data_IF_983128269508
#
_entry.id   IF_983128269508
#
_cell.length_a   1.000
_cell.length_b   1.000
_cell.length_c   1.000
_cell.angle_alpha   90.00
_cell.angle_beta   90.00
_cell.angle_gamma   90.00
#
_symmetry.space_group_name_H-M   'P 1'
#
loop_
_entity.id
_entity.type
_entity.pdbx_description
1 polymer ?
#
# COMPACT_ATOMS: atom_id res chain seq x y z
N UNK A 1 11.05 17.99 -23.82
CA UNK A 1 9.46 17.51 -23.49
C UNK A 1 9.28 17.58 -22.54
N UNK A 2 8.44 18.81 -21.76
CA UNK A 2 7.38 19.89 -22.63
C UNK A 2 6.36 18.52 -22.35
N UNK A 3 5.43 18.56 -21.79
CA UNK A 3 3.68 18.94 -21.38
C UNK A 3 3.52 19.71 -20.18
N UNK A 4 3.09 20.57 -20.65
CA UNK A 4 2.07 21.16 -19.97
C UNK A 4 0.82 21.41 -19.80
N UNK A 5 0.16 21.11 -18.80
CA UNK A 5 -1.45 21.37 -17.88
C UNK A 5 -1.87 21.14 -17.22
N UNK A 6 -2.15 22.85 -17.23
CA UNK A 6 -3.01 23.80 -16.45
C UNK A 6 -3.94 23.58 -15.65
N UNK A 7 -4.21 23.00 -14.41
CA UNK A 7 -5.48 23.00 -13.82
C UNK A 7 -5.69 24.45 -12.72
N UNK A 8 -6.05 25.46 -12.58
CA UNK A 8 -6.45 26.46 -12.17
C UNK A 8 -7.84 25.80 -12.21
N UNK A 9 -8.38 26.05 -10.79
CA UNK A 9 -9.33 27.17 -9.81
C UNK A 9 -10.17 25.95 -8.93
N UNK A 10 -9.77 26.40 -7.92
CA UNK A 10 -11.01 26.82 -6.86
C UNK A 10 -10.85 26.97 -5.42
N UNK A 11 -10.15 28.21 -5.17
CA UNK A 11 -9.71 28.87 -3.82
C UNK A 11 -11.10 29.55 -3.22
N UNK A 12 -11.95 28.63 -2.12
CA UNK A 12 -12.74 28.90 -1.85
C UNK A 12 -12.68 30.22 -0.84
N UNK A 13 -12.47 31.64 -1.18
CA UNK A 13 -12.90 32.55 -0.25
C UNK A 13 -14.10 33.64 0.19
N UNK A 14 -14.53 33.85 1.57
CA UNK A 14 -15.39 34.03 1.96
C UNK A 14 -15.91 35.34 1.23
N UNK A 15 -16.85 35.19 0.51
CA UNK A 15 -17.74 36.31 0.26
C UNK A 15 -18.79 36.77 1.40
N UNK A 16 -18.06 37.70 2.40
CA UNK A 16 -19.02 38.28 3.15
C UNK A 16 -18.82 39.80 2.19
N UNK A 17 -19.34 40.38 0.88
CA UNK A 17 -20.04 41.11 0.26
C UNK A 17 -20.80 42.16 1.31
N UNK A 18 -21.13 43.09 1.84
CA UNK A 18 -21.93 43.64 2.66
C UNK A 18 -23.27 43.70 1.26
N UNK A 19 -24.41 43.43 1.86
CA UNK A 19 -25.68 43.45 0.60
C UNK A 19 -26.41 44.96 0.73
N UNK A 20 -25.58 46.28 1.31
CA UNK A 20 -26.18 47.28 1.19
C UNK A 20 -25.42 48.18 0.52
N UNK A 21 -26.63 47.69 -1.04
CA UNK A 21 -26.82 48.57 -2.13
C UNK A 21 -28.00 49.12 -1.59
N UNK A 22 -28.05 50.44 -1.26
CA UNK A 22 -28.89 51.15 -0.86
C UNK A 22 -29.67 51.20 -1.92
N UNK A 23 -30.81 51.51 -1.69
CA UNK A 23 -31.79 51.20 -3.02
C UNK A 23 -32.02 52.74 -3.04
N UNK A 24 -31.53 53.41 -4.50
CA UNK A 24 -31.14 54.70 -4.81
C UNK A 24 -32.74 55.07 -5.79
N UNK A 25 -34.09 54.42 -5.49
CA UNK A 25 -34.86 54.78 -5.93
C UNK A 25 -36.00 55.05 -4.78
N UNK A 26 -36.59 56.04 -4.53
CA UNK A 26 -37.85 56.90 -4.04
C UNK A 26 -37.53 58.37 -3.41
N UNK A 27 -36.52 59.15 -3.45
CA UNK A 27 -36.83 60.72 -2.71
C UNK A 27 -37.75 61.20 -3.51
N UNK A 28 -38.88 61.40 -3.43
CA UNK A 28 -39.45 62.36 -3.58
C UNK A 28 -39.28 63.81 -3.21
N UNK A 29 -38.87 64.62 -3.72
CA UNK A 29 -38.46 66.01 -3.83
C UNK A 29 -39.84 66.62 -3.06
N UNK A 30 -40.19 67.32 -1.55
CA UNK A 30 -41.17 67.74 -1.20
C UNK A 30 -41.43 68.67 -1.97
N UNK A 31 -42.55 69.26 -2.67
CA UNK A 31 -42.88 70.15 -3.40
C UNK A 31 -43.21 71.43 -2.23
N UNK A 32 -42.37 72.41 -2.21
CA UNK A 32 -42.59 73.36 -1.20
C UNK A 32 -43.24 74.61 -1.50
N UNK A 33 -44.21 74.32 -2.75
CA UNK A 33 -44.87 75.70 -3.75
C UNK A 33 -46.36 75.78 -2.19
N UNK A 34 -46.26 76.94 -1.48
CA UNK A 34 -47.23 77.63 -1.04
C UNK A 34 -47.64 77.14 0.46
N UNK A 35 -47.61 77.73 1.40
CA UNK A 35 -47.47 79.60 1.50
C UNK A 35 -46.74 79.83 2.99
N UNK A 36 -45.66 80.79 2.23
CA UNK A 36 -44.60 81.46 3.21
C UNK A 36 -45.25 82.45 2.94
N UNK A 37 -45.89 83.56 4.10
CA UNK A 37 -46.16 84.63 4.24
C UNK A 37 -45.23 84.97 4.68
N UNK A 38 -44.28 85.59 3.23
CA UNK A 38 -42.91 86.25 3.51
C UNK A 38 -42.71 87.55 4.57
N UNK A 39 -42.48 86.95 6.17
CA UNK A 39 -41.98 87.47 7.12
C UNK A 39 -40.11 88.03 6.15
N UNK A 40 -39.96 89.25 5.55
CA UNK A 40 -38.56 89.41 5.09
C UNK A 40 -37.58 89.47 6.29
N UNK A 41 -37.30 88.53 6.57
CA UNK A 41 -35.51 88.40 7.17
C UNK A 41 -34.47 89.48 7.28
N UNK A 42 -34.71 89.68 8.34
CA UNK A 42 -34.46 91.72 8.82
C UNK A 42 -32.98 91.37 8.60
N UNK A 43 -31.81 92.16 8.20
CA UNK A 43 -30.36 91.99 7.82
C UNK A 43 -29.50 91.12 9.05
N UNK A 44 -30.35 91.63 10.20
CA UNK A 44 -29.67 91.00 11.46
C UNK A 44 -30.15 89.75 11.37
N UNK A 45 -31.24 89.03 11.29
CA UNK A 45 -31.55 87.56 10.91
C UNK A 45 -31.01 86.76 9.83
N UNK A 46 -30.03 86.91 8.75
CA UNK A 46 -29.59 86.81 7.59
C UNK A 46 -28.43 86.76 8.65
N UNK A 47 -27.54 87.57 8.91
CA UNK A 47 -26.41 87.59 9.82
C UNK A 47 -26.00 86.87 10.55
N UNK A 48 -26.95 86.76 11.56
CA UNK A 48 -27.22 85.35 12.55
C UNK A 48 -27.06 83.93 11.49
N UNK A 49 -27.82 83.69 11.16
CA UNK A 49 -27.71 82.61 10.07
C UNK A 49 -26.42 82.52 9.71
N UNK A 50 -26.05 83.30 8.53
CA UNK A 50 -24.73 83.08 8.09
C UNK A 50 -23.59 82.71 9.50
N UNK A 51 -23.62 83.23 10.59
CA UNK A 51 -22.95 82.61 11.88
C UNK A 51 -22.95 81.61 12.31
N UNK A 52 -23.99 81.45 12.44
CA UNK A 52 -24.74 79.91 12.61
C UNK A 52 -24.30 78.33 11.69
N UNK A 53 -24.53 78.80 10.50
CA UNK A 53 -24.08 78.07 9.35
C UNK A 53 -22.27 78.16 9.23
N UNK A 54 -21.62 79.11 9.51
CA UNK A 54 -20.13 78.91 9.90
C UNK A 54 -19.71 78.50 10.93
N UNK A 55 -20.28 78.30 11.78
CA UNK A 55 -20.17 77.82 13.10
C UNK A 55 -20.16 76.20 13.06
N UNK A 56 -21.43 75.66 12.61
CA UNK A 56 -21.59 74.38 11.73
C UNK A 56 -20.98 74.13 11.10
N UNK A 57 -20.28 74.34 9.81
CA UNK A 57 -19.27 74.39 8.79
C UNK A 57 -18.17 73.87 9.76
N UNK A 58 -17.50 74.99 10.32
CA UNK A 58 -16.38 74.67 11.58
C UNK A 58 -16.52 73.56 12.73
N UNK A 59 -17.49 73.11 12.86
CA UNK A 59 -17.63 72.06 14.13
C UNK A 59 -17.66 70.49 12.92
N UNK A 60 -18.25 70.39 11.84
CA UNK A 60 -18.27 69.64 10.68
C UNK A 60 -16.78 69.27 10.51
N UNK A 61 -15.65 70.50 9.78
CA UNK A 61 -14.33 70.34 9.85
C UNK A 61 -14.15 69.70 10.51
N UNK A 62 -14.14 70.42 12.18
CA UNK A 62 -12.92 70.08 13.05
C UNK A 62 -13.80 68.28 13.56
N UNK A 63 -14.68 67.70 13.64
CA UNK A 63 -15.09 66.38 13.76
C UNK A 63 -14.38 65.65 12.45
N UNK A 64 -14.57 66.23 11.10
CA UNK A 64 -13.84 65.19 10.35
C UNK A 64 -12.66 65.20 9.99
N UNK A 65 -11.45 66.29 10.73
CA UNK A 65 -10.81 65.93 11.10
C UNK A 65 -10.09 65.25 12.17
N UNK A 66 -11.02 65.35 13.34
CA UNK A 66 -10.46 64.08 14.13
C UNK A 66 -11.12 62.68 13.75
N UNK A 67 -12.54 62.62 12.87
CA UNK A 67 -12.70 61.11 12.22
C UNK A 67 -11.72 60.26 11.56
N UNK A 68 -10.68 61.42 10.66
CA UNK A 68 -9.58 61.16 9.39
C UNK A 68 -8.65 60.79 10.40
N UNK A 69 -7.69 61.37 11.88
CA UNK A 69 -6.97 61.10 12.35
C UNK A 69 -7.46 59.70 13.42
N UNK A 70 -8.61 59.61 13.64
CA UNK A 70 -8.63 58.09 14.62
C UNK A 70 -8.49 57.09 13.13
N UNK A 71 -9.15 57.40 12.33
CA UNK A 71 -8.76 56.41 11.15
C UNK A 71 -7.47 56.04 10.60
N UNK A 72 -6.54 56.43 10.47
CA UNK A 72 -5.28 56.64 10.41
C UNK A 72 -4.38 55.67 11.73
N UNK A 73 -4.83 56.57 12.70
CA UNK A 73 -4.09 55.32 13.91
C UNK A 73 -4.80 54.42 14.33
N UNK A 74 -5.90 54.09 13.67
CA UNK A 74 -6.08 52.76 13.60
C UNK A 74 -5.67 51.90 13.31
N UNK A 75 -5.09 52.32 11.79
CA UNK A 75 -4.92 51.95 10.70
C UNK A 75 -3.07 51.32 11.01
N UNK A 76 -2.58 52.61 11.72
CA UNK A 76 -1.06 51.73 12.42
C UNK A 76 -1.33 50.84 13.06
N UNK A 77 -1.95 51.48 14.11
CA UNK A 77 -2.19 50.08 15.21
C UNK A 77 -2.45 48.63 14.59
N UNK A 78 -3.14 48.66 13.67
CA UNK A 78 -3.36 47.16 12.58
C UNK A 78 -2.48 46.58 12.26
N UNK A 79 -1.18 47.49 11.69
CA UNK A 79 -0.21 47.08 10.83
C UNK A 79 1.21 47.12 11.80
N UNK A 80 1.34 47.72 12.95
CA UNK A 80 1.79 47.33 14.53
C UNK A 80 1.94 46.10 14.60
N UNK A 81 -0.03 45.61 14.69
CA UNK A 81 0.00 44.34 15.76
C UNK A 81 0.73 43.28 14.74
N UNK A 82 -0.04 43.36 13.54
CA UNK A 82 0.78 42.57 12.16
C UNK A 82 1.88 42.41 12.28
N UNK A 83 3.04 43.37 12.37
CA UNK A 83 4.64 43.48 12.42
C UNK A 83 4.78 42.57 13.74
N UNK A 84 3.66 43.16 14.72
CA UNK A 84 4.76 42.25 16.29
C UNK A 84 4.27 40.86 16.39
N UNK A 85 3.23 40.64 15.49
CA UNK A 85 2.88 38.99 15.30
C UNK A 85 4.12 38.50 14.57
N UNK A 86 4.68 38.83 13.14
CA UNK A 86 5.14 38.20 12.83
C UNK A 86 6.70 38.63 13.49
N UNK A 87 7.12 39.65 14.11
CA UNK A 87 8.37 39.52 14.83
C UNK A 87 8.53 38.04 15.33
N UNK A 88 7.03 38.23 16.47
CA UNK A 88 7.00 37.21 17.41
C UNK A 88 7.30 35.77 17.00
N UNK A 89 7.14 35.62 16.16
CA UNK A 89 6.38 34.45 15.19
C UNK A 89 4.96 33.94 15.24
N UNK A 90 3.92 34.21 16.08
CA UNK A 90 2.90 34.54 16.61
C UNK A 90 1.82 34.58 15.42
N UNK A 91 2.23 35.27 14.32
CA UNK A 91 1.26 35.36 13.30
C UNK A 91 0.73 34.12 12.63
N UNK A 92 -0.43 33.97 12.09
CA UNK A 92 -1.28 33.01 12.02
C UNK A 92 -1.14 32.19 11.05
N UNK A 93 -0.32 32.67 9.68
CA UNK A 93 0.38 32.50 9.22
C UNK A 93 1.57 31.55 8.97
N UNK A 94 2.54 31.70 10.25
CA UNK A 94 3.22 31.03 10.40
C UNK A 94 3.37 30.27 11.45
N UNK A 95 2.27 30.07 12.35
CA UNK A 95 1.79 29.10 13.17
C UNK A 95 1.41 27.74 12.47
N UNK A 96 0.85 27.71 10.88
CA UNK A 96 0.49 27.30 10.24
C UNK A 96 1.22 26.53 9.67
N UNK A 97 2.49 27.11 8.81
CA UNK A 97 3.58 26.62 8.48
C UNK A 97 4.27 25.58 9.51
N UNK A 98 4.28 25.80 10.57
CA UNK A 98 5.07 25.07 11.59
C UNK A 98 4.15 23.88 11.73
N UNK A 99 3.23 24.38 12.21
CA UNK A 99 2.39 23.26 12.45
C UNK A 99 2.32 21.72 11.01
N UNK A 100 2.36 22.25 10.03
CA UNK A 100 2.34 21.16 8.54
C UNK A 100 3.81 20.99 8.84
N UNK A 101 5.12 21.61 9.32
CA UNK A 101 6.28 20.82 9.27
C UNK A 101 6.33 19.79 10.77
N UNK A 102 6.02 20.13 11.65
CA UNK A 102 5.74 18.88 12.60
C UNK A 102 5.04 18.07 12.23
N UNK A 103 3.98 18.12 11.46
CA UNK A 103 3.03 16.93 11.05
C UNK A 103 4.02 16.25 9.97
N UNK A 104 4.78 16.47 8.88
CA UNK A 104 5.37 16.47 8.23
C UNK A 104 6.84 15.24 8.72
N UNK A 105 7.60 15.89 9.52
CA UNK A 105 8.14 15.37 10.78
C UNK A 105 7.71 14.00 11.76
N UNK A 106 6.63 14.08 12.41
CA UNK A 106 5.66 13.11 12.70
C UNK A 106 5.50 11.75 11.55
N UNK A 107 5.05 12.41 10.29
CA UNK A 107 5.06 11.13 9.42
C UNK A 107 5.99 10.75 9.25
N UNK A 108 7.15 11.07 8.54
CA UNK A 108 8.50 10.83 8.54
C UNK A 108 9.37 10.23 9.72
N UNK A 109 9.40 10.04 10.87
CA UNK A 109 9.94 9.54 12.12
C UNK A 109 8.98 8.13 11.91
N UNK A 110 7.55 8.16 11.82
CA UNK A 110 6.71 6.89 11.92
C UNK A 110 6.87 6.15 10.21
N UNK A 111 7.15 6.50 9.42
CA UNK A 111 7.54 6.00 7.92
C UNK A 111 9.44 5.21 8.31
N UNK A 112 10.60 5.99 9.00
CA UNK A 112 11.75 5.48 9.26
C UNK A 112 11.41 4.08 10.44
N UNK A 113 10.28 4.28 11.27
CA UNK A 113 10.25 3.29 12.41
C UNK A 113 9.74 1.63 11.38
N UNK A 114 8.73 1.83 10.65
CA UNK A 114 8.31 0.89 9.90
C UNK A 114 9.58 -0.07 9.19
N UNK A 115 9.96 1.20 8.39
CA UNK A 115 11.24 1.10 7.47
C UNK A 115 12.38 0.60 8.25
N UNK A 116 12.77 0.67 9.52
CA UNK A 116 13.97 -0.42 10.53
C UNK A 116 13.36 -1.29 10.50
N UNK A 117 11.44 -2.16 11.57
CA UNK A 117 10.99 -2.84 11.32
C UNK A 117 11.32 -4.23 10.73
N UNK A 118 10.49 -3.43 9.09
CA UNK A 118 11.13 -4.19 8.24
C UNK A 118 12.09 -4.79 7.88
N UNK A 119 13.02 -3.79 7.65
CA UNK A 119 14.60 -4.14 7.63
C UNK A 119 14.85 -5.64 8.89
N UNK A 120 14.45 -5.19 9.89
CA UNK A 120 15.04 -6.34 11.06
C UNK A 120 14.51 -7.20 10.83
N UNK A 121 12.39 -7.57 10.02
CA UNK A 121 11.88 -8.68 10.04
C UNK A 121 12.70 -9.39 8.83
N UNK A 122 12.78 -8.73 7.56
CA UNK A 122 13.66 -9.07 6.55
C UNK A 122 15.06 -10.23 6.91
N UNK A 123 15.64 -9.08 7.69
CA UNK A 123 17.34 -9.81 8.02
C UNK A 123 17.11 -11.20 8.92
N UNK A 124 16.12 -11.55 9.63
CA UNK A 124 15.62 -12.47 10.40
C UNK A 124 15.33 -13.75 9.87
N UNK A 125 14.21 -13.31 8.91
CA UNK A 125 14.07 -14.61 7.88
C UNK A 125 15.07 -14.72 7.02
N UNK A 126 15.87 -14.01 6.75
CA UNK A 126 16.83 -14.69 5.82
C UNK A 126 18.16 -15.40 6.92
N UNK A 127 18.08 -15.10 7.74
CA UNK A 127 19.04 -16.18 8.86
C UNK A 127 18.02 -17.15 9.14
N UNK A 128 16.94 -16.89 9.58
CA UNK A 128 16.08 -18.21 9.75
C UNK A 128 16.28 -19.16 8.42
N UNK A 129 16.05 -18.53 6.91
CA UNK A 129 15.76 -19.39 5.83
C UNK A 129 17.47 -20.24 5.72
N UNK A 130 18.37 -19.67 5.49
CA UNK A 130 19.95 -20.05 5.62
C UNK A 130 19.81 -20.75 6.87
N UNK A 131 19.44 -21.16 7.74
CA UNK A 131 19.74 -22.16 9.15
C UNK A 131 18.59 -23.36 8.56
N UNK A 132 17.73 -23.03 7.97
CA UNK A 132 17.23 -24.38 7.24
C UNK A 132 17.73 -24.98 6.26
N UNK A 133 18.39 -24.45 5.34
CA UNK A 133 18.59 -24.85 4.02
C UNK A 133 20.42 -25.53 5.01
N UNK A 134 20.74 -25.35 5.64
CA UNK A 134 22.26 -25.88 6.17
C UNK A 134 21.74 -27.30 6.77
N UNK A 135 20.45 -27.06 7.79
CA UNK A 135 19.66 -28.11 8.52
C UNK A 135 19.55 -29.06 7.36
N UNK A 136 18.58 -28.90 6.16
CA UNK A 136 18.69 -29.74 5.34
C UNK A 136 19.20 -30.28 4.82
N UNK A 137 20.09 -29.71 4.45
CA UNK A 137 22.08 -30.20 4.08
C UNK A 137 22.74 -31.09 5.05
N UNK A 138 22.60 -30.72 6.24
CA UNK A 138 23.21 -31.98 6.66
C UNK A 138 22.54 -32.96 7.02
N UNK A 139 21.36 -32.87 6.87
CA UNK A 139 20.56 -34.35 7.18
C UNK A 139 20.47 -34.91 6.03
N UNK A 140 20.41 -34.11 4.73
CA UNK A 140 20.81 -35.11 3.68
C UNK A 140 22.02 -35.60 3.60
N UNK A 141 22.92 -35.26 3.93
CA UNK A 141 24.20 -35.58 3.81
C UNK A 141 24.43 -36.98 4.88
N UNK A 142 23.77 -36.75 5.97
CA UNK A 142 23.76 -38.12 6.65
C UNK A 142 23.14 -38.70 6.18
N UNK A 143 21.99 -38.99 5.66
CA UNK A 143 21.68 -40.08 5.16
C UNK A 143 22.35 -40.75 4.25
N UNK A 144 22.69 -39.97 3.17
CA UNK A 144 23.29 -40.20 1.73
C UNK A 144 24.68 -41.58 2.58
N UNK A 145 25.41 -40.82 3.75
CA UNK A 145 26.38 -41.22 4.59
C UNK A 145 25.76 -42.82 5.01
N UNK A 146 25.11 -42.93 5.58
CA UNK A 146 24.18 -44.29 6.69
C UNK A 146 24.00 -45.39 5.17
N UNK A 147 23.45 -44.26 4.02
CA UNK A 147 23.18 -45.34 2.66
C UNK A 147 24.22 -45.86 2.29
N UNK A 148 25.47 -45.36 2.05
CA UNK A 148 26.80 -45.62 1.81
C UNK A 148 27.50 -46.90 2.34
N UNK A 149 27.18 -46.59 3.94
CA UNK A 149 27.57 -47.51 4.61
C UNK A 149 26.94 -48.77 4.59
N UNK A 150 25.41 -48.75 4.58
CA UNK A 150 24.50 -50.00 4.22
C UNK A 150 24.95 -50.54 2.96
N UNK A 151 25.07 -49.83 1.81
CA UNK A 151 25.32 -50.21 0.36
C UNK A 151 26.62 -51.38 0.72
N UNK A 152 27.86 -50.56 1.25
CA UNK A 152 28.78 -51.07 1.47
C UNK A 152 29.21 -52.25 2.05
N UNK A 153 28.51 -52.42 3.31
CA UNK A 153 27.93 -53.65 4.25
C UNK A 153 27.83 -55.03 3.32
N UNK A 154 26.13 -54.39 3.00
CA UNK A 154 25.58 -55.65 1.66
C UNK A 154 26.30 -55.92 0.79
N UNK A 155 27.21 -54.86 -0.18
CA UNK A 155 28.61 -55.40 -0.69
C UNK A 155 29.64 -56.44 -0.27
N UNK A 156 30.13 -56.74 0.99
CA UNK A 156 30.75 -56.98 1.17
C UNK A 156 30.19 -58.50 2.13
N UNK A 157 28.89 -58.33 2.36
CA UNK A 157 28.23 -59.76 3.11
C UNK A 157 27.69 -60.55 1.52
N UNK A 158 27.55 -59.93 0.41
CA UNK A 158 27.46 -60.73 -1.06
C UNK A 158 28.82 -61.20 -1.27
N UNK A 159 30.34 -60.23 -1.36
CA UNK A 159 31.08 -60.97 -1.69
C UNK A 159 31.76 -62.24 -0.53
N UNK A 160 31.15 -62.16 0.74
CA UNK A 160 31.35 -63.37 1.79
C UNK A 160 30.85 -64.45 1.11
N UNK A 161 29.66 -64.38 1.09
CA UNK A 161 28.97 -65.57 0.98
C UNK A 161 29.37 -66.30 -0.93
N UNK A 162 29.68 -65.37 -2.13
CA UNK A 162 30.02 -66.38 -3.17
C UNK A 162 31.37 -66.65 -2.89
N UNK A 163 32.03 -66.49 -2.04
CA UNK A 163 33.46 -66.99 -1.28
C UNK A 163 33.42 -67.82 -0.91
N UNK A 164 32.32 -67.76 -0.04
CA UNK A 164 31.95 -69.53 0.72
C UNK A 164 31.22 -70.04 -0.24
N UNK A 165 30.67 -69.98 -0.89
CA UNK A 165 30.06 -71.06 -1.97
C UNK A 165 30.93 -71.69 -2.90
N UNK A 166 32.04 -70.46 -3.65
CA UNK A 166 32.56 -71.15 -4.82
C UNK A 166 33.66 -72.12 -3.52
N UNK A 167 34.64 -71.54 -2.47
CA UNK A 167 35.23 -72.15 -1.54
C UNK A 167 34.45 -73.59 -1.37
N UNK A 168 33.59 -73.79 -0.82
CA UNK A 168 32.12 -74.83 -0.85
C UNK A 168 32.60 -75.70 -2.16
N UNK A 169 32.17 -75.13 -3.09
CA UNK A 169 32.25 -75.70 -4.84
C UNK A 169 33.83 -76.60 -4.68
N UNK A 170 34.79 -75.49 -4.39
CA UNK A 170 36.03 -76.21 -5.10
C UNK A 170 36.61 -77.32 -3.55
N UNK A 171 36.05 -77.29 -2.57
CA UNK A 171 35.96 -77.93 -1.60
C UNK A 171 35.62 -79.36 -2.34
N UNK A 172 34.30 -79.33 -2.85
CA UNK A 172 33.29 -80.88 -2.98
C UNK A 172 33.80 -81.38 -4.73
N UNK A 173 34.49 -80.40 -5.29
CA UNK A 173 35.21 -81.01 -6.56
C UNK A 173 36.61 -81.93 -5.93
N UNK A 174 36.84 -82.26 -5.15
CA UNK A 174 37.76 -83.29 -4.28
C UNK A 174 37.01 -84.60 -4.12
N UNK A 175 35.79 -84.32 -4.19
CA UNK A 175 34.79 -85.52 -3.63
C UNK A 175 34.19 -85.93 -4.88
N UNK A 176 34.36 -86.52 -6.16
CA UNK A 176 34.22 -87.51 -7.57
C UNK A 176 32.39 -87.36 -7.59
N UNK A 177 31.25 -87.10 -8.30
CA UNK A 177 30.39 -87.19 -8.72
C UNK A 177 29.45 -86.58 -9.68
N UNK A 178 29.72 -86.94 -10.91
CA UNK A 178 29.24 -86.91 -12.19
C UNK A 178 27.43 -86.67 -11.75
N UNK A 179 26.72 -85.60 -12.82
CA UNK A 179 25.79 -85.83 -13.39
C UNK A 179 24.87 -84.12 -13.73
N UNK A 180 25.09 -84.23 -14.96
CA UNK A 180 23.67 -83.70 -15.75
C UNK A 180 23.47 -82.02 -15.32
N UNK A 181 24.27 -81.07 -16.82
CA UNK A 181 23.51 -79.81 -16.76
C UNK A 181 22.14 -79.76 -18.01
N UNK A 182 20.63 -79.30 -16.72
CA UNK A 182 19.91 -78.97 -17.44
C UNK A 182 18.63 -77.71 -17.37
N UNK A 183 18.88 -76.78 -17.83
CA UNK A 183 17.78 -75.84 -18.85
C UNK A 183 17.51 -75.04 -17.42
N UNK A 184 17.73 -73.36 -17.86
CA UNK A 184 16.83 -72.86 -17.44
C UNK A 184 17.33 -71.29 -17.68
N UNK A 185 18.03 -70.97 -18.37
CA UNK A 185 18.33 -69.46 -18.32
C UNK A 185 17.50 -68.64 -19.04
N UNK A 186 16.27 -68.34 -18.55
CA UNK A 186 15.42 -67.13 -19.35
C UNK A 186 14.52 -66.08 -18.39
N UNK A 187 15.27 -65.45 -17.88
CA UNK A 187 14.16 -64.39 -17.43
C UNK A 187 15.24 -63.29 -17.84
N UNK A 188 15.71 -63.09 -18.44
CA UNK A 188 15.91 -61.75 -19.83
C UNK A 188 14.52 -60.79 -20.39
N UNK A 189 14.70 -59.75 -19.84
CA UNK A 189 12.76 -58.75 -20.44
C UNK A 189 13.00 -59.01 -21.98
N UNK A 190 12.12 -59.42 -22.45
CA UNK A 190 12.38 -59.27 -23.90
C UNK A 190 12.59 -57.62 -24.55
N UNK A 191 13.45 -58.13 -25.70
CA UNK A 191 14.25 -56.51 -26.53
C UNK A 191 13.31 -55.76 -26.93
N UNK A 192 11.91 -55.60 -26.87
CA UNK A 192 11.11 -54.79 -27.60
C UNK A 192 9.93 -54.14 -26.81
N UNK A 193 10.15 -53.89 -25.53
CA UNK A 193 10.00 -52.48 -25.05
C UNK A 193 10.49 -51.69 -24.99
N UNK A 194 10.15 -50.35 -25.72
CA UNK A 194 10.68 -48.97 -26.04
C UNK A 194 11.26 -48.57 -23.98
N UNK A 195 12.92 -48.59 -24.19
CA UNK A 195 12.86 -47.93 -22.71
C UNK A 195 11.98 -47.06 -22.64
N UNK A 196 10.99 -47.00 -21.31
CA UNK A 196 10.28 -46.02 -20.87
C UNK A 196 11.23 -45.04 -20.93
N UNK A 197 10.93 -43.31 -21.23
CA UNK A 197 11.54 -42.21 -20.49
C UNK A 197 11.55 -42.38 -19.14
N UNK A 198 12.90 -42.50 -18.50
CA UNK A 198 12.92 -42.74 -17.15
C UNK A 198 12.21 -40.85 -16.97
N UNK A 199 11.61 -40.97 -15.71
CA UNK A 199 11.13 -39.30 -15.18
C UNK A 199 12.37 -38.47 -15.26
N UNK A 200 12.41 -37.25 -15.74
CA UNK A 200 13.07 -35.94 -15.78
C UNK A 200 13.57 -36.33 -14.43
N UNK A 201 14.97 -36.15 -13.47
CA UNK A 201 14.70 -35.85 -12.60
C UNK A 201 15.92 -35.04 -12.70
N UNK A 202 14.92 -33.57 -11.97
CA UNK A 202 15.80 -32.56 -11.87
C UNK A 202 17.46 -32.60 -11.38
N UNK A 203 18.55 -31.76 -11.88
CA UNK A 203 20.03 -31.87 -11.02
C UNK A 203 20.00 -31.26 -9.85
N UNK A 204 20.48 -32.53 -8.96
CA UNK A 204 20.34 -31.62 -7.60
C UNK A 204 20.77 -30.25 -6.95
N UNK A 205 21.45 -29.87 -7.94
CA UNK A 205 21.70 -27.98 -7.90
C UNK A 205 20.71 -27.26 -8.96
N UNK A 206 19.15 -28.24 -9.47
CA UNK A 206 18.19 -26.80 -10.02
C UNK A 206 17.64 -26.50 -8.52
N UNK A 207 17.49 -24.91 -8.58
CA UNK A 207 16.48 -24.41 -7.54
C UNK A 207 15.34 -24.77 -7.67
N UNK A 208 15.06 -25.59 -6.47
CA UNK A 208 13.79 -25.88 -6.14
C UNK A 208 12.64 -24.94 -5.61
N UNK A 209 11.71 -24.58 -6.42
CA UNK A 209 10.47 -23.20 -5.44
C UNK A 209 10.28 -24.49 -4.31
N UNK A 210 10.50 -24.27 -2.84
CA UNK A 210 9.87 -24.98 -1.66
C UNK A 210 8.71 -23.92 -1.06
N UNK A 211 7.78 -24.49 -2.18
CA UNK A 211 6.28 -23.87 -1.47
C UNK A 211 5.75 -24.13 -0.32
N UNK A 212 6.32 -23.69 1.09
CA UNK A 212 5.64 -24.51 2.62
C UNK A 212 4.09 -23.86 2.29
N UNK A 213 3.64 -24.50 1.88
CA UNK A 213 2.37 -24.05 1.85
C UNK A 213 1.53 -25.02 3.35
N UNK A 214 0.90 -24.53 4.13
CA UNK A 214 0.66 -25.58 5.27
C UNK A 214 0.18 -26.69 5.43
N UNK A 215 -0.10 -27.85 5.72
CA UNK A 215 -1.10 -28.68 5.31
C UNK A 215 -2.87 -28.69 5.91
N UNK A 216 -2.97 -27.76 6.45
CA UNK A 216 -4.08 -27.15 6.37
C UNK A 216 -4.88 -26.64 5.29
N UNK A 217 -3.85 -25.96 4.71
CA UNK A 217 -4.44 -25.32 2.88
C UNK A 217 -4.36 -26.54 2.06
N UNK A 218 -3.41 -27.40 2.17
CA UNK A 218 -3.33 -28.41 0.55
C UNK A 218 -4.75 -29.37 1.17
N UNK A 219 -5.24 -29.49 2.51
CA UNK A 219 -6.33 -30.00 2.67
C UNK A 219 -7.50 -29.07 2.47
N UNK A 220 -7.36 -28.28 2.38
CA UNK A 220 -8.74 -27.41 1.96
C UNK A 220 -8.22 -27.56 0.53
N UNK A 221 -7.47 -27.06 -0.05
CA UNK A 221 -7.60 -27.32 -1.67
C UNK A 221 -8.09 -28.55 -2.45
N UNK A 222 -7.34 -29.39 -2.05
CA UNK A 222 -7.56 -30.89 -2.14
C UNK A 222 -9.57 -31.23 -2.10
N UNK A 223 -9.94 -30.65 -0.32
CA UNK A 223 -11.54 -31.09 -0.93
C UNK A 223 -12.45 -30.25 -1.59
N UNK A 224 -11.45 -28.82 -2.35
CA UNK A 224 -12.51 -27.83 -3.24
C UNK A 224 -12.34 -28.66 -4.84
N UNK A 225 -10.98 -29.14 -5.18
CA UNK A 225 -11.03 -29.46 -6.37
C UNK A 225 -11.51 -30.88 -6.31
N UNK A 226 -11.54 -31.58 -5.53
CA UNK A 226 -12.63 -33.28 -5.21
C UNK A 226 -13.86 -32.65 -5.02
N UNK A 227 -14.65 -31.36 -4.78
CA UNK A 227 -15.45 -31.11 -4.94
C UNK A 227 -16.05 -30.85 -6.36
N UNK A 228 -15.28 -29.89 -6.87
CA UNK A 228 -15.83 -29.25 -8.25
C UNK A 228 -15.44 -30.58 -9.37
N UNK A 229 -14.75 -31.72 -9.44
CA UNK A 229 -14.94 -32.86 -9.91
C UNK A 229 -15.83 -33.62 -9.93
N UNK A 230 -16.65 -33.69 -8.91
CA UNK A 230 -17.66 -34.07 -8.14
C UNK A 230 -18.80 -33.53 -9.41
N UNK A 231 -18.96 -32.35 -9.08
CA UNK A 231 -19.97 -31.52 -9.50
C UNK A 231 -20.08 -31.58 -11.00
N UNK A 232 -18.32 -31.22 -11.73
CA UNK A 232 -18.64 -31.59 -12.97
C UNK A 232 -18.87 -32.91 -13.67
N UNK A 233 -18.87 -33.77 -12.65
CA UNK A 233 -19.46 -35.44 -13.10
C UNK A 233 -20.31 -35.61 -13.12
N UNK A 234 -21.34 -35.03 -12.38
CA UNK A 234 -23.04 -35.13 -11.99
C UNK A 234 -23.29 -33.87 -13.13
N UNK A 235 -22.79 -33.66 -13.53
CA UNK A 235 -23.35 -32.56 -14.84
C UNK A 235 -22.84 -32.78 -15.93
N UNK A 236 -22.29 -33.46 -15.81
CA UNK A 236 -21.78 -34.55 -17.53
C UNK A 236 -22.45 -35.25 -17.62
N UNK A 237 -22.95 -36.12 -16.44
CA UNK A 237 -24.23 -37.13 -16.51
C UNK A 237 -25.34 -36.91 -17.04
N UNK A 238 -26.00 -35.71 -15.89
CA UNK A 238 -26.97 -35.12 -16.17
C UNK A 238 -27.02 -34.59 -17.63
N UNK A 239 -26.22 -34.04 -18.01
CA UNK A 239 -26.03 -33.78 -19.78
C UNK A 239 -26.32 -35.37 -20.72
N UNK A 240 -25.74 -36.41 -20.55
CA UNK A 240 -25.93 -37.79 -21.13
C UNK A 240 -27.32 -37.61 -20.82
N UNK A 241 -27.79 -37.88 -19.88
CA UNK A 241 -29.06 -38.48 -19.47
C UNK A 241 -30.17 -37.88 -19.95
N UNK A 242 -30.29 -35.87 -20.45
CA UNK A 242 -30.99 -35.29 -20.92
C UNK A 242 -30.63 -35.69 -22.50
N UNK A 243 -29.94 -35.64 -22.95
CA UNK A 243 -29.76 -36.21 -24.51
C UNK A 243 -29.96 -37.34 -24.67
N UNK A 244 -29.94 -37.97 -23.91
CA UNK A 244 -30.90 -39.54 -24.77
C UNK A 244 -32.52 -39.23 -24.55
N UNK A 245 -33.22 -38.53 -23.63
CA UNK A 245 -34.62 -38.40 -23.70
C UNK A 245 -34.90 -37.38 -24.82
N UNK A 246 -34.26 -37.34 -25.95
CA UNK A 246 -34.80 -36.40 -26.96
C UNK A 246 -34.57 -37.13 -28.28
N UNK A 247 -34.23 -38.41 -28.40
CA UNK A 247 -34.49 -39.12 -29.48
C UNK A 247 -35.45 -40.35 -28.91
#
# INVERSE_FOLDING_TARGET
MADEDLEDSKINDDGQMDEDRLNEEDYQEPDFRGENIGEELTDAELECLKKELQSEISELEWEFKQAKESLYNERIMQVENKLNQAKMGTAPEFLHVVSLVEETYKIRLQVAKHRMEFALEITNKELDNELQIIQCDVNQRLLEAEEQIRLGLQESLCKLQYERTTHERKFSEGKECSKSPDHYDDYLPSPNLERRKKPVTLSPFTPRLIYQIPEKEIRSDVELILAAVKKHKLAFAVSQLNSRKIN
#
